data_IF_848328613160
#
_entry.id   IF_848328613160
#
_cell.length_a   1.000
_cell.length_b   1.000
_cell.length_c   1.000
_cell.angle_alpha   90.00
_cell.angle_beta   90.00
_cell.angle_gamma   90.00
#
_symmetry.space_group_name_H-M   'P 1'
#
loop_
_entity.id
_entity.type
_entity.pdbx_description
1 polymer ?
#
# COMPACT_ATOMS: atom_id res chain seq x y z
N UNK A 1 9.58 7.96 -10.60
CA UNK A 1 8.45 7.42 -9.42
C UNK A 1 7.16 6.85 -10.43
N UNK A 2 6.61 6.06 -10.04
CA UNK A 2 5.37 5.63 -10.50
C UNK A 2 4.22 5.20 -9.73
N UNK A 3 3.38 6.67 -9.74
CA UNK A 3 1.56 6.45 -8.94
C UNK A 3 1.08 6.02 -10.11
N UNK A 4 0.41 5.01 -9.55
CA UNK A 4 -1.02 4.92 -10.82
C UNK A 4 -1.80 5.78 -10.73
N UNK A 5 -1.60 7.02 -11.44
CA UNK A 5 -2.84 8.20 -11.98
C UNK A 5 -4.18 7.24 -12.53
N UNK A 6 -3.98 6.66 -13.48
CA UNK A 6 -5.06 6.12 -14.20
C UNK A 6 -6.41 5.49 -12.73
N UNK A 7 -6.03 5.32 -11.58
CA UNK A 7 -6.69 4.95 -11.35
C UNK A 7 -6.11 5.37 -9.09
N UNK A 8 -6.33 6.93 -9.52
CA UNK A 8 -5.85 7.58 -8.14
C UNK A 8 -7.23 7.00 -6.94
N UNK A 9 -8.46 6.14 -7.13
CA UNK A 9 -9.21 5.48 -6.65
C UNK A 9 -9.17 4.58 -6.16
N UNK A 10 -8.17 3.89 -6.25
CA UNK A 10 -7.62 2.48 -5.58
C UNK A 10 -6.27 3.11 -4.51
N UNK A 11 -6.75 2.42 -3.64
CA UNK A 11 -6.40 2.60 -1.91
C UNK A 11 -4.77 1.88 -1.84
N UNK A 12 -4.11 1.80 -2.58
CA UNK A 12 -2.50 2.07 -2.89
C UNK A 12 -2.23 3.38 -3.27
N UNK A 13 -2.63 4.21 -3.99
CA UNK A 13 -2.49 5.38 -4.44
C UNK A 13 -2.68 6.33 -3.55
N UNK A 14 -3.87 6.44 -2.99
CA UNK A 14 -4.15 7.14 -2.06
C UNK A 14 -3.73 7.46 -0.70
N UNK A 15 -3.13 5.88 -0.85
CA UNK A 15 -1.97 5.48 0.85
C UNK A 15 -0.82 6.25 0.50
N UNK A 16 0.03 6.36 -0.79
CA UNK A 16 0.92 6.83 -1.29
C UNK A 16 1.01 8.27 -0.66
N UNK A 17 -0.29 9.23 -1.54
CA UNK A 17 0.01 9.94 -1.11
C UNK A 17 -0.15 10.82 0.01
N UNK A 18 -1.17 9.86 0.96
CA UNK A 18 -0.93 10.36 2.59
C UNK A 18 0.04 10.16 3.04
N UNK A 19 1.04 9.23 3.08
CA UNK A 19 2.20 8.87 3.64
C UNK A 19 3.10 10.06 3.24
N UNK A 20 2.90 10.44 1.70
CA UNK A 20 4.45 11.80 1.54
C UNK A 20 3.50 12.73 2.27
N UNK A 21 2.29 13.27 2.71
CA UNK A 21 1.85 14.07 3.56
C UNK A 21 2.52 14.10 4.88
N UNK A 22 2.77 12.96 5.43
CA UNK A 22 3.25 12.66 6.81
C UNK A 22 4.57 12.93 6.60
N UNK A 23 5.51 12.73 5.94
CA UNK A 23 6.64 12.26 4.90
C UNK A 23 7.07 14.09 4.77
N UNK A 24 6.94 14.80 4.41
CA UNK A 24 7.02 16.19 4.38
C UNK A 24 6.11 17.25 5.59
N UNK A 25 5.91 16.54 6.90
CA UNK A 25 5.60 17.49 7.81
C UNK A 25 4.12 17.66 7.73
N UNK A 26 3.15 17.15 6.99
CA UNK A 26 1.36 17.29 7.23
C UNK A 26 0.67 16.46 7.88
N UNK A 27 -0.21 15.82 7.74
CA UNK A 27 -1.02 14.51 8.40
C UNK A 27 -2.60 15.13 7.81
N UNK A 28 -3.99 14.03 8.24
CA UNK A 28 -4.55 13.65 7.61
C UNK A 28 -5.42 14.96 7.07
N UNK A 29 -5.24 15.98 8.10
CA UNK A 29 -6.12 17.29 7.98
C UNK A 29 -5.24 18.64 6.65
N UNK A 30 -3.95 18.60 7.05
CA UNK A 30 -2.90 18.88 6.03
C UNK A 30 -2.37 18.56 4.83
N UNK A 31 -3.26 17.95 3.69
CA UNK A 31 -2.47 17.43 2.90
C UNK A 31 -1.59 17.97 1.55
N UNK A 32 -1.32 19.36 2.14
CA UNK A 32 -0.73 20.44 1.09
C UNK A 32 0.87 20.08 1.39
N UNK A 33 1.85 19.92 1.91
CA UNK A 33 2.57 19.55 1.61
C UNK A 33 3.05 18.22 0.67
N UNK A 34 2.01 17.03 0.78
CA UNK A 34 2.46 16.24 -0.17
C UNK A 34 2.09 16.31 -1.78
N UNK A 35 0.66 17.36 -1.44
CA UNK A 35 0.34 18.17 -3.21
C UNK A 35 1.27 19.35 -3.83
N UNK A 36 2.49 19.84 -2.78
CA UNK A 36 3.69 20.55 -3.45
C UNK A 36 4.38 19.46 -3.94
N UNK A 37 4.92 18.60 -3.23
CA UNK A 37 5.70 17.34 -3.42
C UNK A 37 5.40 16.75 -5.14
N UNK A 38 3.89 16.77 -4.95
CA UNK A 38 3.51 15.59 -5.92
C UNK A 38 3.14 16.79 -7.59
N UNK A 39 3.32 18.08 -6.90
CA UNK A 39 3.19 19.20 -8.47
C UNK A 39 4.30 19.37 -9.03
N UNK A 40 6.12 19.40 -7.95
CA UNK A 40 6.77 19.73 -8.47
C UNK A 40 7.16 18.13 -9.36
N UNK A 41 6.81 17.29 -9.22
CA UNK A 41 7.37 15.69 -9.69
C UNK A 41 6.53 15.53 -10.58
N UNK A 42 5.07 16.51 -11.07
CA UNK A 42 4.47 16.42 -12.23
C UNK A 42 5.37 17.57 -13.07
N UNK A 43 5.35 18.53 -12.59
CA UNK A 43 5.87 19.19 -13.65
C UNK A 43 7.35 19.35 -13.99
N UNK A 44 8.41 18.16 -13.20
CA UNK A 44 9.40 17.99 -13.98
C UNK A 44 9.32 16.38 -14.25
N UNK A 45 8.13 15.99 -14.99
CA UNK A 45 7.64 15.31 -16.22
C UNK A 45 8.39 13.94 -15.20
N UNK A 46 8.10 13.62 -13.96
CA UNK A 46 8.99 12.52 -12.98
C UNK A 46 7.19 11.25 -12.71
N UNK A 47 6.39 11.91 -13.12
CA UNK A 47 5.47 10.64 -12.78
C UNK A 47 5.02 10.12 -13.94
N UNK A 48 4.87 8.46 -13.73
CA UNK A 48 4.74 7.45 -14.83
C UNK A 48 3.73 7.10 -14.41
N UNK A 49 2.45 7.36 -15.46
CA UNK A 49 1.21 6.51 -15.42
C UNK A 49 0.91 5.62 -15.92
N UNK A 50 1.95 4.31 -15.97
CA UNK A 50 1.67 3.14 -16.09
C UNK A 50 1.61 2.44 -14.80
N UNK A 51 0.55 1.55 -14.83
CA UNK A 51 0.10 0.57 -13.77
C UNK A 51 1.49 0.07 -13.39
N UNK A 52 1.08 -0.14 -11.88
CA UNK A 52 2.30 -0.88 -10.99
C UNK A 52 1.82 -2.52 -10.64
N UNK A 53 2.69 -2.64 -12.35
CA UNK A 53 2.30 -4.30 -12.34
C UNK A 53 3.74 -4.80 -12.23
N UNK A 54 3.86 -6.05 -11.75
CA UNK A 54 5.40 -6.79 -12.08
C UNK A 54 5.70 -6.57 -13.59
N UNK A 55 4.65 -6.76 -14.56
CA UNK A 55 5.25 -6.86 -15.76
C UNK A 55 6.50 -5.25 -16.06
N UNK A 56 5.48 -4.32 -15.50
CA UNK A 56 6.38 -3.44 -15.78
C UNK A 56 7.90 -2.68 -15.19
N UNK A 57 7.13 -3.67 -13.84
CA UNK A 57 8.82 -3.67 -13.40
C UNK A 57 9.90 -4.28 -14.01
N UNK A 58 9.76 -5.81 -14.69
CA UNK A 58 10.22 -6.55 -15.37
C UNK A 58 10.57 -6.22 -17.14
N UNK A 59 9.84 -5.36 -17.27
CA UNK A 59 10.45 -4.00 -18.69
C UNK A 59 11.47 -2.76 -18.33
N UNK A 60 11.32 -3.09 -17.08
CA UNK A 60 11.94 -1.34 -16.61
C UNK A 60 11.51 -0.64 -17.03
N UNK A 61 9.77 -0.39 -17.12
CA UNK A 61 9.32 0.41 -17.56
C UNK A 61 8.90 1.77 -16.31
N UNK A 62 9.27 0.90 -15.26
CA UNK A 62 8.69 1.41 -14.01
C UNK A 62 9.69 1.09 -13.10
N UNK A 63 10.98 1.99 -12.97
CA UNK A 63 11.94 2.08 -12.04
C UNK A 63 11.50 2.04 -10.80
N UNK A 64 11.03 2.89 -10.28
CA UNK A 64 10.44 3.05 -8.80
C UNK A 64 9.11 2.84 -8.87
N UNK A 65 8.55 2.47 -7.89
CA UNK A 65 7.00 2.06 -7.37
C UNK A 65 6.75 2.32 -5.79
N UNK A 66 5.63 2.96 -5.58
CA UNK A 66 4.89 2.75 -4.52
C UNK A 66 4.18 1.66 -4.24
N UNK A 67 4.11 0.71 -3.38
CA UNK A 67 2.79 -0.43 -3.16
C UNK A 67 2.83 -0.76 -2.44
N UNK A 68 1.47 -2.08 -1.66
CA UNK A 68 1.76 -2.53 -0.51
C UNK A 68 2.70 -2.99 -0.04
N UNK A 69 3.16 -3.23 0.86
CA UNK A 69 4.51 -4.58 1.33
C UNK A 69 4.25 -5.79 0.93
N UNK A 70 3.12 -6.45 1.03
CA UNK A 70 2.73 -7.46 0.65
C UNK A 70 2.45 -8.12 -0.93
N UNK A 71 2.60 -7.02 -1.71
CA UNK A 71 2.60 -6.93 -3.27
C UNK A 71 4.47 -6.67 -3.73
N UNK A 72 4.48 -5.79 -2.61
CA UNK A 72 6.22 -5.97 -3.05
C UNK A 72 7.43 -7.31 -2.93
N UNK A 73 7.04 -7.42 -1.72
CA UNK A 73 7.33 -8.81 -1.33
C UNK A 73 7.51 -9.88 -2.56
N UNK A 74 6.20 -10.13 -2.99
CA UNK A 74 6.33 -11.35 -4.45
C UNK A 74 6.88 -11.11 -5.48
N UNK A 75 7.15 -9.42 -5.91
CA UNK A 75 7.90 -9.14 -6.68
C UNK A 75 9.27 -8.82 -6.80
N UNK A 76 9.61 -8.44 -5.79
CA UNK A 76 10.98 -8.62 -5.52
C UNK A 76 11.73 -10.33 -5.63
N UNK A 77 10.87 -11.42 -5.50
CA UNK A 77 11.18 -12.69 -5.50
C UNK A 77 11.40 -13.43 -7.15
N UNK A 78 9.97 -12.50 -7.78
CA UNK A 78 9.65 -13.57 -8.85
C UNK A 78 9.97 -12.68 -9.93
N UNK A 79 10.91 -11.41 -9.93
CA UNK A 79 11.62 -10.76 -11.10
C UNK A 79 12.74 -10.87 -11.49
N UNK A 80 13.45 -11.67 -12.04
CA UNK A 80 14.59 -12.41 -12.20
C UNK A 80 15.44 -11.24 -13.32
N UNK A 81 14.93 -10.71 -13.88
CA UNK A 81 15.85 -10.04 -14.86
C UNK A 81 16.39 -8.80 -14.08
N UNK A 82 15.94 -8.16 -13.02
CA UNK A 82 16.64 -7.09 -12.54
C UNK A 82 16.94 -7.30 -11.00
N UNK A 83 17.75 -6.92 -10.28
CA UNK A 83 17.66 -6.56 -8.72
C UNK A 83 16.67 -5.45 -8.07
N UNK A 84 14.82 -5.93 -7.80
CA UNK A 84 14.68 -5.25 -6.98
C UNK A 84 14.22 -5.10 -5.67
N UNK A 85 14.28 -4.04 -5.36
CA UNK A 85 14.61 -3.75 -4.02
C UNK A 85 13.43 -3.04 -3.20
N UNK A 86 12.86 -3.68 -2.12
CA UNK A 86 11.74 -3.35 -1.45
C UNK A 86 11.99 -2.92 0.34
N UNK A 87 11.75 -1.45 0.20
CA UNK A 87 11.70 -0.75 1.88
C UNK A 87 10.58 -0.15 2.10
N UNK A 88 10.11 -0.23 3.02
CA UNK A 88 9.61 0.36 4.36
C UNK A 88 10.41 2.24 4.43
N UNK A 89 9.91 3.11 3.64
CA UNK A 89 10.40 4.65 4.08
C UNK A 89 10.23 5.01 6.04
N UNK A 90 11.52 5.37 5.90
CA UNK A 90 11.68 5.96 7.54
C UNK A 90 11.29 7.30 7.62
N UNK A 91 10.63 7.83 6.73
CA UNK A 91 9.62 9.01 7.06
C UNK A 91 8.66 9.02 6.41
N UNK A 92 8.11 8.39 6.02
CA UNK A 92 6.35 8.71 5.74
C UNK A 92 6.28 7.23 5.59
N UNK A 93 5.17 6.36 5.82
CA UNK A 93 4.47 4.97 5.69
C UNK A 93 3.76 5.08 6.38
N UNK A 94 2.56 4.33 5.84
CA UNK A 94 1.11 4.00 6.87
C UNK A 94 0.90 2.60 7.24
N UNK A 95 0.45 2.38 7.64
CA UNK A 95 -0.12 1.02 8.27
C UNK A 95 -1.83 1.23 8.55
N UNK A 96 -2.20 0.55 7.14
CA UNK A 96 -3.40 0.41 7.46
C UNK A 96 -3.87 -1.15 7.14
N UNK A 97 -5.21 -1.48 7.80
CA UNK A 97 -5.52 -3.15 7.97
C UNK A 97 -6.67 -3.18 6.96
N UNK A 98 -7.03 -4.58 6.43
CA UNK A 98 -8.41 -5.02 5.45
C UNK A 98 -9.12 -5.50 6.12
N UNK A 99 -10.96 -5.43 6.14
CA UNK A 99 -11.63 -6.08 7.27
C UNK A 99 -12.49 -7.13 6.70
N UNK A 100 -12.18 -8.18 7.33
CA UNK A 100 -13.46 -9.45 6.88
C UNK A 100 -14.75 -9.59 7.34
N UNK A 101 -15.55 -9.53 6.22
CA UNK A 101 -17.18 -9.49 6.33
C UNK A 101 -17.49 -10.20 5.59
N UNK A 102 -18.94 -10.45 5.96
CA UNK A 102 -19.61 -11.86 5.63
C UNK A 102 -20.85 -11.04 5.14
N UNK A 103 -21.16 -11.34 4.26
CA UNK A 103 -22.48 -10.85 3.20
C UNK A 103 -23.63 -11.48 3.85
N UNK A 104 -24.59 -10.44 4.34
CA UNK A 104 -25.93 -11.23 4.50
C UNK A 104 -26.33 -11.63 3.94
N UNK A 105 -26.12 -11.58 2.57
CA UNK A 105 -27.04 -12.72 1.68
C UNK A 105 -26.31 -14.13 0.88
N UNK A 106 -25.11 -14.02 1.67
CA UNK A 106 -24.11 -14.97 1.29
C UNK A 106 -24.83 -16.45 1.22
N UNK A 107 -24.60 -17.21 -0.24
CA UNK A 107 -25.44 -17.99 -0.55
C UNK A 107 -25.12 -19.47 0.77
N UNK A 108 -24.27 -19.57 1.15
CA UNK A 108 -23.44 -20.36 2.27
C UNK A 108 -22.78 -19.37 2.93
N UNK A 109 -23.19 -18.92 4.21
CA UNK A 109 -23.05 -18.23 5.32
C UNK A 109 -21.95 -18.83 6.50
N UNK A 110 -22.19 -20.61 6.26
CA UNK A 110 -21.61 -20.79 7.29
C UNK A 110 -20.11 -21.64 6.80
N UNK A 111 -20.36 -21.94 5.30
CA UNK A 111 -18.73 -21.91 4.59
C UNK A 111 -17.86 -20.62 4.80
N UNK A 112 -18.59 -19.68 4.85
CA UNK A 112 -17.82 -17.68 4.63
C UNK A 112 -17.58 -17.68 6.39
N UNK A 113 -18.28 -18.29 7.10
CA UNK A 113 -17.95 -18.07 8.81
C UNK A 113 -16.66 -19.14 9.14
N UNK A 114 -16.35 -20.56 8.31
CA UNK A 114 -15.62 -21.00 8.49
C UNK A 114 -14.28 -20.94 7.64
N UNK A 115 -14.39 -19.93 6.95
CA UNK A 115 -12.99 -19.84 6.11
C UNK A 115 -12.69 -18.36 6.62
N UNK A 116 -13.35 -17.33 7.73
CA UNK A 116 -13.25 -16.69 8.21
C UNK A 116 -12.13 -17.03 9.69
N UNK A 117 -12.69 -18.22 10.36
CA UNK A 117 -12.38 -18.81 11.35
C UNK A 117 -11.15 -19.34 10.77
N UNK A 118 -10.63 -19.79 9.82
CA UNK A 118 -9.31 -20.12 9.36
C UNK A 118 -8.16 -19.52 8.75
N UNK A 119 -8.64 -18.26 8.48
CA UNK A 119 -7.91 -16.80 7.97
C UNK A 119 -7.57 -16.27 9.58
N UNK A 120 -8.40 -16.60 10.43
CA UNK A 120 -7.72 -16.32 11.95
C UNK A 120 -7.24 -16.95 12.93
N UNK A 121 -7.24 -18.38 12.19
CA UNK A 121 -6.21 -19.49 12.66
C UNK A 121 -4.61 -19.28 12.46
N UNK A 122 -3.98 -19.82 13.50
CA UNK A 122 -2.71 -20.03 13.49
C UNK A 122 -1.96 -20.12 11.69
N UNK A 123 -2.40 -20.94 11.58
CA UNK A 123 -2.43 -21.53 10.38
C UNK A 123 -2.52 -20.40 9.41
N UNK A 124 -3.67 -19.79 9.21
CA UNK A 124 -4.25 -19.21 8.44
C UNK A 124 -3.24 -17.67 8.25
N UNK A 125 -2.84 -17.02 9.84
CA UNK A 125 -2.13 -15.99 10.10
C UNK A 125 -0.84 -16.38 9.73
N UNK A 126 0.11 -17.70 9.68
CA UNK A 126 1.10 -17.81 9.02
C UNK A 126 1.31 -17.44 7.52
N UNK A 127 -0.08 -18.43 6.73
CA UNK A 127 -0.18 -18.31 5.39
C UNK A 127 -0.10 -16.66 5.19
N UNK A 128 -1.25 -15.95 5.97
CA UNK A 128 -0.93 -14.31 5.62
C UNK A 128 0.48 -13.67 5.47
N UNK A 129 1.02 -13.88 6.37
CA UNK A 129 2.96 -12.89 7.02
C UNK A 129 3.47 -14.06 5.37
N UNK A 130 3.17 -15.30 5.21
CA UNK A 130 4.07 -16.34 3.99
C UNK A 130 3.92 -14.85 2.55
N UNK A 131 2.65 -14.51 2.67
CA UNK A 131 2.24 -13.56 1.31
C UNK A 131 2.68 -11.97 1.56
N UNK A 132 3.62 -12.03 2.57
CA UNK A 132 4.27 -10.15 3.30
C UNK A 132 2.99 -9.69 3.68
N UNK A 133 1.52 -9.93 4.26
CA UNK A 133 0.99 -9.21 5.13
C UNK A 133 1.28 -9.78 6.78
N UNK A 134 1.48 -8.09 7.53
CA UNK A 134 1.72 -8.56 9.22
C UNK A 134 0.47 -9.15 9.89
N UNK A 135 0.54 -10.11 10.49
CA UNK A 135 -0.25 -10.76 11.38
C UNK A 135 -1.61 -9.92 12.31
N UNK A 136 -2.82 -10.27 11.67
CA UNK A 136 -3.53 -9.08 13.24
C UNK A 136 -3.36 -9.56 14.20
N UNK A 137 -3.03 -10.98 14.56
CA UNK A 137 -3.18 -11.74 16.00
C UNK A 137 -1.12 -11.74 15.97
N UNK A 138 -1.06 -10.98 17.29
CA UNK A 138 0.20 -11.03 17.93
C UNK A 138 0.55 -11.91 18.66
N UNK A 139 0.37 -12.74 19.15
CA UNK A 139 0.24 -14.22 19.27
C UNK A 139 0.67 -15.54 18.76
N UNK A 140 0.69 -15.10 17.30
CA UNK A 140 0.99 -16.24 16.45
C UNK A 140 2.06 -16.43 16.59
N UNK A 141 3.06 -17.77 16.45
CA UNK A 141 4.40 -17.88 16.01
C UNK A 141 4.31 -17.87 14.60
N UNK A 142 5.16 -17.06 14.21
CA UNK A 142 5.75 -17.15 12.79
C UNK A 142 7.23 -18.07 12.33
N UNK A 143 7.00 -18.85 11.60
CA UNK A 143 7.91 -19.61 11.20
C UNK A 143 9.18 -18.70 10.54
N UNK A 144 10.68 -18.97 10.82
CA UNK A 144 11.64 -17.83 11.04
C UNK A 144 11.96 -18.34 9.62
N UNK A 145 11.49 -18.90 8.59
CA UNK A 145 11.58 -19.23 6.91
C UNK A 145 11.18 -18.02 6.20
N UNK A 146 9.75 -17.88 6.95
CA UNK A 146 9.13 -16.65 6.70
C UNK A 146 9.28 -14.62 6.65
N UNK A 147 9.84 -15.22 8.54
CA UNK A 147 10.34 -13.95 9.08
C UNK A 147 11.40 -13.58 7.96
N UNK A 148 12.76 -14.36 7.29
CA UNK A 148 13.71 -14.10 7.00
C UNK A 148 13.00 -13.78 5.62
N UNK A 149 12.15 -13.90 4.57
CA UNK A 149 11.75 -13.37 3.96
C UNK A 149 10.76 -12.09 3.22
N UNK A 150 10.54 -11.69 4.56
CA UNK A 150 9.27 -10.58 4.53
C UNK A 150 9.91 -9.70 5.30
N UNK A 151 9.06 -8.21 5.56
CA UNK A 151 9.59 -7.72 6.51
C UNK A 151 9.29 -7.50 7.93
N UNK A 152 10.43 -6.92 8.36
CA UNK A 152 10.71 -7.59 10.01
C UNK A 152 9.88 -6.39 10.49
N UNK A 153 9.32 -6.66 11.92
CA UNK A 153 8.65 -5.87 12.37
C UNK A 153 9.18 -4.23 13.19
N UNK A 154 10.62 -4.40 13.00
CA UNK A 154 11.25 -3.11 13.07
C UNK A 154 11.10 -2.41 12.39
N UNK A 155 10.94 -2.94 10.71
CA UNK A 155 11.07 -1.71 9.83
C UNK A 155 10.05 -1.28 9.49
N UNK A 156 8.68 -1.35 10.43
CA UNK A 156 7.35 -0.91 10.65
C UNK A 156 7.58 0.37 11.64
N UNK A 157 8.13 0.24 12.33
CA UNK A 157 8.60 1.05 13.75
C UNK A 157 8.42 2.44 13.64
N UNK A 158 8.44 3.02 12.31
CA UNK A 158 7.93 4.24 11.88
C UNK A 158 6.73 4.68 11.38
N UNK A 159 6.13 3.02 11.35
CA UNK A 159 4.26 3.15 10.40
C UNK A 159 3.82 3.72 10.84
N UNK A 160 3.10 4.90 10.58
CA UNK A 160 1.24 5.76 11.13
C UNK A 160 0.44 4.93 10.94
N UNK A 161 -0.20 3.95 11.96
CA UNK A 161 -1.58 3.16 12.10
C UNK A 161 -2.70 4.70 11.57
N UNK A 162 -3.52 3.87 10.48
CA UNK A 162 -4.36 4.74 10.66
C UNK A 162 -5.87 4.10 11.55
N UNK A 163 -5.77 4.68 12.30
CA UNK A 163 -6.94 4.08 13.60
C UNK A 163 -8.16 4.91 13.77
N UNK A 164 -7.69 6.55 13.15
CA UNK A 164 -9.30 7.41 12.95
C UNK A 164 -9.37 6.88 11.02
N UNK A 165 -10.46 5.71 11.08
CA UNK A 165 -10.62 5.45 10.00
C UNK A 165 -11.99 6.58 9.25
N UNK A 166 -12.64 7.29 10.30
CA UNK A 166 -13.40 8.55 9.37
C UNK A 166 -12.26 9.37 8.91
N UNK A 167 -11.17 9.99 9.26
CA UNK A 167 -10.60 10.94 9.12
C UNK A 167 -9.73 10.27 7.49
N UNK A 168 -9.03 9.21 8.03
CA UNK A 168 -8.29 8.65 6.82
C UNK A 168 -9.42 8.48 5.63
N UNK A 169 -10.68 8.35 5.44
CA UNK A 169 -11.25 8.28 4.43
C UNK A 169 -11.38 9.43 3.80
N UNK A 170 -11.79 10.43 4.72
CA UNK A 170 -11.89 12.17 4.16
C UNK A 170 -10.93 12.78 3.68
N UNK A 171 -9.85 12.31 3.65
CA UNK A 171 -8.69 12.44 3.47
C UNK A 171 -8.37 11.97 2.00
N UNK A 172 -8.58 10.41 1.83
CA UNK A 172 -8.89 9.76 0.52
C UNK A 172 -9.66 9.97 -0.42
N UNK A 173 -10.93 11.10 0.17
CA UNK A 173 -11.61 11.43 -0.68
C UNK A 173 -10.83 13.33 -1.64
N UNK A 174 -10.61 13.47 -0.19
CA UNK A 174 -9.76 14.79 -0.63
C UNK A 174 -8.62 14.83 -1.83
N UNK A 175 -7.67 13.02 -1.13
CA UNK A 175 -6.72 13.16 -2.13
C UNK A 175 -7.14 12.73 -3.53
N UNK A 176 -8.22 12.25 -3.97
CA UNK A 176 -8.95 11.69 -5.44
C UNK A 176 -9.28 12.95 -5.55
N UNK A 177 -10.27 13.99 -5.39
CA UNK A 177 -9.98 15.53 -5.90
C UNK A 177 -9.32 16.45 -6.41
N UNK A 178 -8.41 16.29 -5.60
CA UNK A 178 -7.03 17.19 -5.92
C UNK A 178 -6.32 16.51 -6.52
N UNK A 179 -6.43 15.81 -6.91
CA UNK A 179 -5.22 14.82 -7.77
C UNK A 179 -6.03 15.09 -9.15
N UNK A 180 -6.98 14.67 -9.88
CA UNK A 180 -7.50 14.90 -10.59
C UNK A 180 -7.90 16.80 -11.06
N UNK A 181 -7.84 17.52 -10.07
CA UNK A 181 -7.50 19.02 -10.20
C UNK A 181 -6.29 19.32 -10.42
N UNK A 182 -5.27 19.33 -9.33
CA UNK A 182 -3.84 19.88 -9.61
C UNK A 182 -3.18 18.84 -10.33
N UNK A 183 -2.76 17.49 -10.56
CA UNK A 183 -1.58 16.82 -10.89
C UNK A 183 -2.15 16.64 -12.31
N UNK A 184 -3.38 15.98 -12.75
CA UNK A 184 -3.61 15.60 -13.83
C UNK A 184 -3.24 16.15 -14.87
N UNK A 185 -3.96 18.19 -14.55
CA UNK A 185 -3.51 18.62 -15.91
C UNK A 185 -2.31 18.75 -16.01
N UNK A 186 -1.26 18.22 -15.20
CA UNK A 186 0.19 18.83 -15.46
C UNK A 186 0.52 17.80 -15.98
N UNK A 187 0.33 16.33 -16.20
CA UNK A 187 0.47 15.14 -16.97
C UNK A 187 0.37 15.10 -18.36
N UNK A 188 -0.75 16.12 -18.96
CA UNK A 188 -1.15 15.68 -20.24
C UNK A 188 -0.20 16.90 -21.18
N UNK A 189 0.36 17.43 -20.69
CA UNK A 189 1.67 18.29 -21.74
C UNK A 189 2.71 17.42 -21.91
#
# INVERSE_FOLDING_TARGET
>A
MCIRDSDITGGNAQAAIVASAYAFGGDLNNLDPAFEFWTEMAENGRINTLDILQQNFETGEVPVGVIWSFTAIPYKDQIENYTLTASIPSDGAIMSGYASVINKYAPHPNAAKLAREYIFSDKGQANLASAGAIPTRTDVEIPEEIQEATFHQEDYANAIPMTDTEAYTAACEKVVERWQEEIIPLLVQ
#
